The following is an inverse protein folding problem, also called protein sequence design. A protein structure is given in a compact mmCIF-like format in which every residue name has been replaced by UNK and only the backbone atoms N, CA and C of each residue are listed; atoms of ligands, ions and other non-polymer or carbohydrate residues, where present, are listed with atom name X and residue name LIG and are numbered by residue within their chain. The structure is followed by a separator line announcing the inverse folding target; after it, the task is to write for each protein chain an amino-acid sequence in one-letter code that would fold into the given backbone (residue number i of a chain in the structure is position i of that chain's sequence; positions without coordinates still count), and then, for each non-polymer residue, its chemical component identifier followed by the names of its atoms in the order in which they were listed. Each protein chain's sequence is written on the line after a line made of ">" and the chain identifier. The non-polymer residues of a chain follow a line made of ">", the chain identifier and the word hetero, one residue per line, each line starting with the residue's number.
data_IF_875745715265
#
_entry.id   IF_875745715265
#
_cell.length_a   1.000
_cell.length_b   1.000
_cell.length_c   1.000
_cell.angle_alpha   90.00
_cell.angle_beta   90.00
_cell.angle_gamma   90.00
#
_symmetry.space_group_name_H-M   'P 1'
#
loop_
_entity.id
_entity.type
_entity.pdbx_description
1 polymer ?
#
# COMPACT_ATOMS: atom_id res chain seq x y z
N UNK A 1 -12.04 30.47 -0.39
CA UNK A 1 -11.79 29.65 -1.65
C UNK A 1 -12.77 30.34 -2.57
N UNK A 2 -12.02 30.54 -3.70
CA UNK A 2 -11.90 30.75 -5.12
C UNK A 2 -12.33 29.39 -6.10
N UNK A 3 -14.05 29.81 -6.64
CA UNK A 3 -14.30 28.68 -7.67
C UNK A 3 -13.56 28.74 -9.01
N UNK A 4 -12.63 27.31 -8.83
CA UNK A 4 -11.99 27.30 -10.10
C UNK A 4 -12.76 26.96 -11.46
N UNK A 5 -13.34 28.02 -11.95
CA UNK A 5 -14.42 27.23 -13.18
C UNK A 5 -13.16 26.50 -14.52
N UNK A 6 -12.71 25.93 -14.08
CA UNK A 6 -12.04 24.66 -15.33
C UNK A 6 -11.54 25.31 -16.81
N UNK A 7 -11.86 26.24 -16.62
CA UNK A 7 -11.11 26.95 -17.93
C UNK A 7 -9.49 26.93 -17.76
N UNK A 8 -8.84 26.47 -18.74
CA UNK A 8 -7.09 26.08 -18.36
C UNK A 8 -7.06 27.13 -19.49
N UNK A 9 -6.32 28.54 -18.90
CA UNK A 9 -5.96 29.86 -19.46
C UNK A 9 -4.38 29.00 -20.17
N UNK A 10 -3.63 29.66 -21.23
CA UNK A 10 -2.48 30.02 -21.36
C UNK A 10 -1.53 30.33 -20.75
N UNK A 11 -0.53 30.18 -19.79
CA UNK A 11 0.22 30.90 -19.67
C UNK A 11 1.27 31.62 -20.02
N UNK A 12 0.93 31.72 -21.08
CA UNK A 12 1.78 32.45 -22.32
C UNK A 12 1.12 34.05 -22.86
N UNK A 13 -0.25 33.46 -23.60
CA UNK A 13 -0.91 34.37 -23.67
C UNK A 13 -2.19 35.01 -23.06
N UNK A 14 -2.65 34.27 -22.02
CA UNK A 14 -4.01 34.35 -21.32
C UNK A 14 -5.10 33.99 -21.76
N UNK A 15 -5.11 33.64 -22.69
CA UNK A 15 -6.40 32.97 -23.68
C UNK A 15 -6.85 31.49 -23.10
N UNK A 16 -8.03 31.22 -23.44
CA UNK A 16 -8.39 30.06 -22.69
C UNK A 16 -8.51 29.01 -24.09
N UNK A 17 -8.30 27.61 -24.05
CA UNK A 17 -8.81 26.81 -24.98
C UNK A 17 -7.04 25.88 -25.92
N UNK A 18 -6.08 26.62 -25.30
CA UNK A 18 -5.30 25.57 -25.28
C UNK A 18 -4.25 26.49 -24.25
N UNK A 19 -2.88 25.49 -23.86
CA UNK A 19 -1.77 25.69 -23.32
C UNK A 19 -0.44 26.70 -23.93
N UNK A 20 0.57 26.86 -23.10
CA UNK A 20 1.56 27.65 -23.41
C UNK A 20 2.25 26.15 -24.48
N UNK A 21 2.53 24.66 -24.39
CA UNK A 21 2.87 24.48 -25.60
C UNK A 21 2.66 24.12 -26.87
N UNK A 22 0.79 24.36 -27.04
CA UNK A 22 0.59 24.44 -27.85
C UNK A 22 -0.44 26.01 -28.30
N UNK A 23 0.09 27.17 -27.98
CA UNK A 23 0.42 28.48 -28.06
C UNK A 23 0.67 29.04 -29.71
N UNK A 24 -0.59 29.15 -30.06
CA UNK A 24 0.06 29.80 -31.62
C UNK A 24 0.48 31.31 -31.61
N UNK A 25 0.99 32.36 -30.94
CA UNK A 25 1.45 33.71 -30.45
C UNK A 25 2.70 33.26 -30.07
N UNK A 26 2.69 32.05 -29.02
CA UNK A 26 4.07 31.90 -28.72
C UNK A 26 4.78 31.04 -29.63
N UNK A 27 4.71 30.18 -30.52
CA UNK A 27 4.87 29.50 -31.99
C UNK A 27 5.18 30.72 -32.84
N UNK A 28 4.63 31.46 -33.33
CA UNK A 28 4.50 32.76 -34.44
C UNK A 28 6.01 33.69 -33.63
N UNK A 29 5.74 34.23 -32.18
CA UNK A 29 6.99 34.93 -31.83
C UNK A 29 9.00 33.86 -32.11
N UNK A 30 8.53 32.66 -31.64
CA UNK A 30 9.64 31.95 -31.70
C UNK A 30 9.83 31.58 -33.38
N UNK A 31 9.03 31.94 -34.42
CA UNK A 31 9.38 31.85 -35.70
C UNK A 31 10.13 32.79 -36.09
N UNK A 32 9.74 34.48 -35.55
CA UNK A 32 10.28 35.38 -35.55
C UNK A 32 11.61 35.53 -35.51
N UNK A 33 11.78 35.04 -34.10
CA UNK A 33 13.69 35.16 -33.35
C UNK A 33 14.06 34.09 -33.83
N UNK A 34 13.69 33.14 -34.90
CA UNK A 34 14.58 32.07 -35.21
C UNK A 34 15.27 32.67 -36.54
N UNK A 35 13.74 33.57 -37.05
CA UNK A 35 14.24 34.29 -39.02
C UNK A 35 15.43 35.24 -38.04
N UNK A 36 15.30 35.98 -37.54
CA UNK A 36 15.85 37.51 -37.06
C UNK A 36 17.21 36.91 -36.47
N UNK A 37 17.52 36.00 -35.40
CA UNK A 37 18.96 35.25 -35.58
C UNK A 37 19.34 34.84 -36.88
N UNK A 38 19.08 34.07 -37.80
CA UNK A 38 19.97 33.89 -39.14
C UNK A 38 19.97 34.95 -39.62
N UNK A 39 18.94 36.01 -39.64
CA UNK A 39 19.22 37.12 -40.69
C UNK A 39 20.15 37.89 -39.95
N UNK A 40 20.64 38.40 -38.95
CA UNK A 40 21.56 39.12 -38.30
C UNK A 40 23.12 38.21 -37.58
N UNK A 41 23.29 37.13 -38.60
CA UNK A 41 24.41 36.65 -38.42
C UNK A 41 24.64 35.87 -37.04
N UNK A 42 23.44 35.87 -35.56
CA UNK A 42 23.66 35.52 -34.36
C UNK A 42 24.50 34.41 -34.03
N UNK A 43 25.46 34.18 -33.30
CA UNK A 43 25.76 33.19 -32.97
C UNK A 43 24.85 31.65 -33.10
N UNK A 44 25.56 30.89 -33.60
CA UNK A 44 24.84 29.51 -34.01
C UNK A 44 24.44 28.71 -32.87
N UNK A 45 24.40 29.06 -31.69
CA UNK A 45 23.66 29.04 -29.97
C UNK A 45 22.57 29.46 -30.57
N UNK A 46 22.14 30.52 -30.73
CA UNK A 46 20.67 30.86 -30.66
C UNK A 46 19.92 30.36 -31.21
N UNK A 47 20.28 29.80 -33.02
CA UNK A 47 19.53 29.81 -33.99
C UNK A 47 19.18 28.13 -33.63
N UNK A 48 20.31 27.32 -32.90
CA UNK A 48 19.85 26.13 -32.71
C UNK A 48 18.89 25.83 -31.51
N UNK A 49 19.23 27.21 -30.79
CA UNK A 49 18.02 26.84 -29.52
C UNK A 49 16.79 27.59 -29.66
N UNK A 50 16.18 28.44 -30.76
CA UNK A 50 14.94 28.51 -31.33
C UNK A 50 14.39 27.36 -31.94
N UNK A 51 15.32 27.19 -33.11
CA UNK A 51 14.88 25.60 -33.35
C UNK A 51 14.62 24.37 -33.06
N UNK A 52 15.37 24.37 -31.74
CA UNK A 52 15.16 23.49 -30.51
C UNK A 52 13.44 23.77 -30.03
N UNK A 53 13.17 25.00 -29.92
CA UNK A 53 12.24 25.27 -29.19
C UNK A 53 10.43 25.13 -30.08
N UNK A 54 11.08 26.00 -31.19
CA UNK A 54 9.94 25.30 -32.27
C UNK A 54 9.65 23.71 -32.75
N UNK A 55 10.67 22.48 -32.30
CA UNK A 55 10.96 21.44 -32.85
C UNK A 55 9.81 20.71 -31.35
N UNK A 56 10.07 21.63 -30.36
CA UNK A 56 8.96 21.41 -29.33
C UNK A 56 7.92 21.28 -29.15
N UNK A 57 7.09 22.68 -30.28
CA UNK A 57 5.88 22.94 -30.49
C UNK A 57 5.34 21.87 -31.58
N UNK A 58 6.32 21.90 -32.83
CA UNK A 58 5.81 21.38 -33.85
C UNK A 58 6.06 20.37 -34.16
N UNK A 59 6.66 19.75 -33.21
CA UNK A 59 7.18 17.95 -33.71
C UNK A 59 8.41 17.75 -35.04
N UNK A 60 9.02 19.27 -35.72
CA UNK A 60 10.10 19.34 -36.26
C UNK A 60 10.86 20.38 -36.08
N UNK A 61 12.46 20.05 -36.76
CA UNK A 61 13.28 21.21 -35.95
C UNK A 61 13.50 21.87 -37.67
N UNK A 62 13.26 23.07 -37.46
CA UNK A 62 13.37 24.02 -39.06
C UNK A 62 14.62 24.41 -39.53
N UNK A 63 15.74 23.23 -38.65
CA UNK A 63 16.78 24.09 -39.44
C UNK A 63 16.98 22.17 -39.88
N UNK A 64 17.22 21.49 -39.52
CA UNK A 64 17.71 19.97 -39.73
C UNK A 64 16.49 18.91 -40.37
N UNK A 65 14.98 19.44 -40.46
CA UNK A 65 14.16 18.87 -40.67
C UNK A 65 13.57 17.72 -40.25
N UNK A 66 14.57 17.05 -38.49
CA UNK A 66 14.51 16.49 -37.88
C UNK A 66 13.12 16.05 -37.61
N UNK A 67 12.21 14.89 -37.24
CA UNK A 67 11.05 14.83 -37.31
C UNK A 67 11.48 14.72 -35.34
N UNK A 68 10.51 15.78 -34.13
CA UNK A 68 11.25 14.69 -33.02
C UNK A 68 10.12 13.62 -33.10
N UNK A 69 10.94 12.86 -32.52
CA UNK A 69 10.65 11.07 -32.14
C UNK A 69 9.96 10.94 -30.98
N UNK A 70 8.62 11.06 -30.86
CA UNK A 70 8.09 10.69 -29.52
C UNK A 70 8.53 10.07 -28.37
N UNK A 71 8.93 10.25 -27.71
CA UNK A 71 9.82 10.01 -26.66
C UNK A 71 8.98 8.77 -25.74
N UNK A 72 7.61 7.89 -26.53
CA UNK A 72 7.10 6.99 -26.46
C UNK A 72 7.25 6.00 -27.38
N UNK A 73 7.90 6.22 -28.46
CA UNK A 73 8.41 4.54 -29.25
C UNK A 73 9.50 3.64 -28.93
N UNK A 74 10.17 4.15 -28.32
CA UNK A 74 11.22 3.39 -27.53
C UNK A 74 11.16 2.74 -25.97
N UNK A 75 10.07 3.29 -25.04
CA UNK A 75 10.06 2.69 -24.01
C UNK A 75 8.64 2.74 -23.73
N UNK A 76 7.80 1.49 -23.89
CA UNK A 76 6.92 1.12 -23.83
C UNK A 76 6.31 1.41 -22.16
N UNK A 77 5.62 2.40 -21.23
CA UNK A 77 5.34 2.06 -20.26
C UNK A 77 4.78 0.59 -19.67
N UNK A 78 6.15 0.48 -18.86
CA UNK A 78 6.09 -1.05 -18.54
C UNK A 78 4.81 -1.04 -17.15
N UNK A 79 4.36 -1.87 -17.04
CA UNK A 79 3.46 -2.03 -15.81
C UNK A 79 4.08 -1.74 -14.10
N UNK A 80 4.06 -1.11 -13.19
CA UNK A 80 4.68 -1.04 -12.17
C UNK A 80 4.22 -2.14 -11.62
N UNK A 81 4.21 -3.26 -11.53
CA UNK A 81 3.28 -4.30 -11.04
C UNK A 81 4.26 -5.38 -11.45
N UNK A 82 4.33 -5.89 -12.37
CA UNK A 82 5.04 -6.77 -12.98
C UNK A 82 6.32 -7.05 -14.34
N UNK A 83 5.87 -5.08 -14.46
CA UNK A 83 7.33 -4.79 -15.21
C UNK A 83 7.11 -5.07 -16.73
N UNK A 84 6.01 -5.68 -17.20
CA UNK A 84 5.55 -6.06 -18.56
C UNK A 84 4.95 -5.02 -19.15
N UNK A 85 5.01 -4.88 -20.76
CA UNK A 85 4.49 -3.94 -21.08
C UNK A 85 3.19 -4.22 -21.73
N UNK A 86 2.45 -2.69 -22.27
CA UNK A 86 1.66 -3.33 -22.70
C UNK A 86 -0.32 -2.86 -21.94
N UNK A 87 0.44 -2.96 -20.82
CA UNK A 87 -1.14 -2.69 -19.38
C UNK A 87 0.08 -1.71 -18.92
N UNK A 88 -1.15 -1.25 -17.98
CA UNK A 88 -1.11 -0.23 -16.78
C UNK A 88 -1.09 -1.66 -15.08
N UNK A 89 -0.89 -0.94 -13.87
CA UNK A 89 -0.89 -1.61 -12.96
C UNK A 89 -2.55 -1.95 -12.95
N UNK A 90 -3.60 -0.95 -13.08
CA UNK A 90 -4.90 -1.25 -12.62
C UNK A 90 -5.09 -2.30 -14.00
N UNK A 91 -4.75 -2.56 -15.28
CA UNK A 91 -4.99 -3.46 -15.93
C UNK A 91 -4.51 -4.65 -16.07
N UNK A 92 -3.21 -5.16 -15.03
CA UNK A 92 -2.61 -6.06 -15.38
C UNK A 92 -3.02 -7.11 -14.32
N UNK A 93 -3.04 -8.23 -15.69
CA UNK A 93 -3.82 -9.85 -15.22
C UNK A 93 -2.90 -10.32 -13.81
N UNK A 94 -1.79 -10.33 -14.01
CA UNK A 94 -0.95 -10.48 -12.64
C UNK A 94 -1.43 -10.10 -11.45
N UNK A 95 -1.63 -8.97 -11.38
CA UNK A 95 -1.81 -8.29 -9.64
C UNK A 95 -3.00 -9.31 -9.31
N UNK A 96 -4.37 -9.17 -10.28
CA UNK A 96 -5.51 -9.46 -10.42
C UNK A 96 -5.74 -11.07 -9.55
N UNK A 97 -4.46 -11.56 -10.39
CA UNK A 97 -4.48 -13.19 -10.33
C UNK A 97 -3.71 -13.65 -8.32
N UNK A 98 -2.57 -12.89 -8.15
CA UNK A 98 -2.14 -12.31 -6.78
C UNK A 98 -3.26 -12.20 -5.52
N UNK A 99 -4.06 -11.32 -5.82
CA UNK A 99 -5.55 -10.79 -4.97
C UNK A 99 -5.72 -11.28 -5.40
N UNK A 100 -6.60 -12.68 -6.31
CA UNK A 100 -7.00 -13.91 -5.31
C UNK A 100 -6.67 -14.94 -5.22
N UNK A 101 -5.24 -15.52 -5.12
CA UNK A 101 -4.79 -16.32 -4.49
C UNK A 101 -4.67 -15.74 -3.04
N UNK A 102 -4.46 -14.65 -3.38
CA UNK A 102 -4.22 -13.88 -1.49
C UNK A 102 -5.17 -14.13 -0.66
N UNK A 103 -6.61 -13.82 -1.42
CA UNK A 103 -7.55 -14.05 -0.69
C UNK A 103 -8.26 -15.41 -0.28
N UNK A 104 -7.85 -16.17 -1.34
CA UNK A 104 -7.95 -17.69 -0.84
C UNK A 104 -7.07 -18.03 0.26
N UNK A 105 -5.76 -17.70 0.18
CA UNK A 105 -4.75 -17.82 1.50
C UNK A 105 -5.50 -17.45 2.89
N UNK A 106 -6.23 -16.28 2.80
CA UNK A 106 -6.04 -15.29 3.61
C UNK A 106 -7.90 -16.02 4.65
N UNK A 107 -8.92 -16.75 3.81
CA UNK A 107 -9.42 -17.24 3.92
C UNK A 107 -9.53 -18.74 4.84
N UNK A 108 -8.28 -19.36 4.76
CA UNK A 108 -7.97 -20.38 5.06
C UNK A 108 -7.03 -20.31 6.22
N UNK A 109 -6.25 -19.07 6.60
CA UNK A 109 -5.77 -18.40 7.85
C UNK A 109 -6.97 -18.15 8.56
N UNK A 110 -7.79 -17.41 8.36
CA UNK A 110 -9.17 -16.89 8.74
C UNK A 110 -10.02 -17.57 9.69
N UNK A 111 -10.46 -18.60 8.82
CA UNK A 111 -11.36 -19.75 8.90
C UNK A 111 -10.44 -20.48 10.47
N UNK A 112 -8.93 -20.87 10.41
CA UNK A 112 -8.30 -21.62 11.23
C UNK A 112 -8.38 -20.87 12.99
N UNK A 113 -7.74 -18.97 12.55
CA UNK A 113 -7.55 -18.11 13.70
C UNK A 113 -8.96 -18.87 14.12
N UNK A 114 -10.06 -18.53 13.30
CA UNK A 114 -11.05 -18.27 13.91
C UNK A 114 -11.83 -19.36 14.64
N UNK A 115 -12.10 -20.70 14.52
CA UNK A 115 -11.75 -22.20 15.00
C UNK A 115 -11.15 -21.79 16.19
N UNK A 116 -9.65 -21.81 16.24
CA UNK A 116 -8.92 -21.70 17.34
C UNK A 116 -9.69 -20.07 18.18
N UNK A 117 -10.28 -19.43 18.16
CA UNK A 117 -10.76 -18.48 19.28
C UNK A 117 -12.08 -19.03 19.52
N UNK A 118 -12.87 -19.59 18.52
CA UNK A 118 -13.92 -20.64 19.38
C UNK A 118 -13.76 -21.50 20.37
N UNK A 119 -12.66 -22.47 20.29
CA UNK A 119 -12.00 -23.57 20.59
C UNK A 119 -11.62 -22.58 22.15
N UNK A 120 -10.60 -21.95 22.50
CA UNK A 120 -10.06 -21.12 23.12
C UNK A 120 -11.13 -20.17 24.33
N UNK A 121 -12.29 -19.54 23.64
CA UNK A 121 -12.80 -18.60 23.65
C UNK A 121 -12.39 -17.26 23.85
N UNK A 122 -11.59 -17.01 22.76
CA UNK A 122 -10.72 -15.77 22.90
C UNK A 122 -11.79 -14.16 21.85
N UNK A 123 -12.50 -13.67 22.46
CA UNK A 123 -13.38 -12.53 21.72
C UNK A 123 -13.22 -11.32 22.67
N UNK A 124 -14.31 -9.93 21.83
CA UNK A 124 -14.06 -9.40 22.57
C UNK A 124 -15.08 -9.46 24.16
N UNK A 125 -14.37 -8.89 25.11
CA UNK A 125 -15.27 -9.23 26.60
C UNK A 125 -14.28 -10.59 27.46
N UNK A 126 -13.26 -10.98 26.51
CA UNK A 126 -12.21 -11.81 27.09
C UNK A 126 -11.44 -10.96 28.32
N UNK A 127 -11.12 -11.71 29.36
CA UNK A 127 -10.24 -11.42 29.77
C UNK A 127 -8.56 -11.90 29.81
N UNK A 128 -7.29 -10.60 29.49
CA UNK A 128 -6.04 -11.40 29.50
C UNK A 128 -5.09 -10.78 30.26
N UNK A 129 -4.04 -11.95 30.76
CA UNK A 129 -2.88 -11.09 31.40
C UNK A 129 -1.51 -10.77 30.55
N UNK A 130 -0.97 -9.85 30.71
CA UNK A 130 0.02 -9.57 30.43
C UNK A 130 1.16 -9.34 31.44
N UNK A 131 2.76 -10.24 31.34
CA UNK A 131 3.38 -10.15 32.43
C UNK A 131 4.45 -8.61 31.74
N UNK A 132 4.88 -7.59 32.04
CA UNK A 132 6.13 -7.06 31.96
C UNK A 132 7.32 -6.75 32.48
N UNK A 133 8.08 -6.76 32.31
CA UNK A 133 8.84 -6.21 33.10
C UNK A 133 9.17 -4.44 33.36
N UNK A 134 8.90 -3.97 34.42
CA UNK A 134 8.72 -2.61 34.87
C UNK A 134 9.86 -2.27 35.71
N UNK A 135 10.14 -1.09 35.83
CA UNK A 135 11.37 -0.48 36.46
C UNK A 135 10.89 -0.37 37.99
N UNK A 136 11.04 -0.84 38.66
CA UNK A 136 11.05 -0.49 40.16
C UNK A 136 12.15 0.27 40.77
N UNK A 137 11.72 1.51 40.71
CA UNK A 137 12.45 2.90 40.89
C UNK A 137 12.79 2.77 42.68
N UNK A 138 12.32 1.52 43.60
CA UNK A 138 12.51 1.51 45.15
C UNK A 138 13.71 0.28 44.98
N UNK A 139 13.56 -0.33 44.39
CA UNK A 139 14.49 -1.84 44.12
C UNK A 139 15.78 -1.63 43.17
N UNK A 140 16.17 -0.39 42.30
CA UNK A 140 16.60 -0.06 41.59
C UNK A 140 16.74 -1.45 40.75
N UNK A 141 15.95 -2.26 40.04
CA UNK A 141 16.13 -2.83 39.36
C UNK A 141 14.34 -3.59 38.07
N UNK A 142 14.54 -3.78 37.28
CA UNK A 142 13.34 -4.49 36.62
C UNK A 142 12.79 -5.42 37.40
N UNK A 143 11.32 -5.22 37.35
CA UNK A 143 10.84 -6.63 38.28
C UNK A 143 9.70 -7.17 37.32
N UNK A 144 9.25 -7.84 37.25
CA UNK A 144 8.32 -8.48 36.47
C UNK A 144 6.47 -8.34 36.94
N UNK A 145 5.53 -7.48 36.47
CA UNK A 145 4.63 -7.14 37.13
C UNK A 145 3.53 -7.62 35.59
N UNK A 146 2.92 -8.06 36.52
CA UNK A 146 1.07 -8.85 35.68
C UNK A 146 0.26 -8.20 35.96
N UNK A 147 -0.72 -7.68 34.65
CA UNK A 147 -1.49 -6.72 34.31
C UNK A 147 -2.50 -7.18 33.66
N UNK A 148 -3.76 -7.25 33.98
CA UNK A 148 -5.35 -7.54 33.30
C UNK A 148 -5.26 -6.65 32.49
N UNK A 149 -5.94 -6.99 31.62
CA UNK A 149 -6.85 -6.26 30.22
C UNK A 149 -8.46 -7.15 30.54
N UNK A 150 -8.88 -6.38 29.57
CA UNK A 150 -10.38 -6.66 28.83
C UNK A 150 -10.41 -6.16 27.50
N UNK A 151 -10.43 -7.35 26.43
CA UNK A 151 -10.71 -7.12 24.87
C UNK A 151 -11.61 -6.78 24.75
N UNK A 152 -11.48 -5.08 24.55
CA UNK A 152 -12.47 -4.22 23.84
C UNK A 152 -12.81 -4.49 22.15
N UNK A 153 -11.72 -4.12 21.45
CA UNK A 153 -11.82 -4.43 19.79
C UNK A 153 -10.56 -5.80 19.32
N UNK A 154 -11.24 -6.48 18.01
CA UNK A 154 -10.20 -6.88 17.42
C UNK A 154 -10.01 -5.83 15.80
N UNK A 155 -9.15 -5.54 15.53
CA UNK A 155 -8.74 -5.43 13.81
C UNK A 155 -8.41 -6.62 12.95
N UNK A 156 -9.85 -7.24 12.59
CA UNK A 156 -10.09 -8.17 12.07
C UNK A 156 -9.57 -8.04 10.54
N UNK A 157 -9.11 -7.11 9.93
CA UNK A 157 -8.80 -7.20 8.84
C UNK A 157 -7.18 -6.89 8.83
N UNK A 158 -6.39 -6.75 10.19
CA UNK A 158 -4.74 -7.11 9.77
C UNK A 158 -4.73 -8.87 10.40
N UNK A 159 -5.87 -9.54 10.24
CA UNK A 159 -5.33 -11.07 10.33
C UNK A 159 -5.50 -11.83 9.08
N UNK A 160 -4.13 -12.52 8.90
CA UNK A 160 -4.42 -12.90 7.42
C UNK A 160 -2.84 -13.60 7.39
N UNK A 161 -2.69 -13.54 6.57
CA UNK A 161 -1.53 -14.56 5.84
C UNK A 161 0.12 -13.43 6.09
N UNK A 162 -0.39 -12.46 5.83
CA UNK A 162 0.91 -11.27 6.24
C UNK A 162 0.77 -11.68 8.14
N UNK A 163 -0.37 -11.48 9.14
CA UNK A 163 -0.17 -11.43 10.37
C UNK A 163 -1.08 -12.65 10.83
N UNK A 164 -0.53 -14.34 10.73
CA UNK A 164 -0.86 -14.96 11.03
C UNK A 164 -1.21 -15.49 12.81
N UNK A 165 -0.24 -14.63 13.67
CA UNK A 165 0.02 -14.59 14.51
C UNK A 165 -0.93 -13.54 15.63
N UNK A 166 -1.53 -12.94 14.22
CA UNK A 166 -2.36 -11.62 14.99
C UNK A 166 -1.64 -10.50 15.94
N UNK A 167 -0.56 -10.51 15.79
CA UNK A 167 0.22 -9.66 16.27
C UNK A 167 -0.46 -7.84 16.02
N UNK A 168 -0.53 -7.08 17.51
CA UNK A 168 -0.94 -5.78 17.82
C UNK A 168 -2.81 -5.59 16.73
N UNK A 169 -3.15 -7.08 17.04
CA UNK A 169 -4.52 -6.60 16.68
C UNK A 169 -5.59 -6.48 17.62
N UNK A 170 -5.53 -6.79 18.83
CA UNK A 170 -6.40 -6.48 19.95
C UNK A 170 -5.92 -6.01 20.74
N UNK A 171 -7.16 -4.54 20.88
CA UNK A 171 -7.20 -3.43 21.79
C UNK A 171 -7.73 -4.06 23.05
N UNK A 172 -7.57 -4.19 24.15
CA UNK A 172 -7.90 -3.88 25.61
C UNK A 172 -7.90 -2.93 26.56
N UNK A 173 -8.31 -2.75 27.41
CA UNK A 173 -8.42 -1.74 28.76
C UNK A 173 -7.73 -2.30 29.97
N UNK A 174 -6.75 -1.80 30.62
CA UNK A 174 -6.65 -2.21 31.88
C UNK A 174 -7.35 -2.45 32.91
N UNK A 175 -7.21 -3.55 33.66
CA UNK A 175 -8.59 -3.80 34.28
C UNK A 175 -8.38 -2.57 35.96
N UNK A 176 -7.22 -2.48 35.99
CA UNK A 176 -6.27 -1.43 37.01
C UNK A 176 -6.81 0.45 36.83
N UNK A 177 -6.34 0.33 35.17
CA UNK A 177 -6.12 2.03 34.83
C UNK A 177 -6.83 1.75 33.33
N UNK A 178 -8.32 2.34 33.77
CA UNK A 178 -8.81 2.28 31.93
C UNK A 178 -8.39 3.23 31.37
N UNK A 179 -7.77 3.87 31.94
CA UNK A 179 -6.96 5.35 30.47
C UNK A 179 -5.86 4.45 29.95
N UNK A 180 -5.05 3.49 30.21
CA UNK A 180 -4.39 2.52 29.78
C UNK A 180 -5.28 1.12 28.74
N UNK A 181 -5.15 1.93 27.52
CA UNK A 181 -5.64 1.04 26.30
C UNK A 181 -4.53 0.69 24.93
N UNK A 182 -3.55 -0.50 25.45
CA UNK A 182 -2.79 -1.08 24.54
C UNK A 182 -3.61 -1.82 23.50
N UNK A 183 -2.33 -2.09 22.64
CA UNK A 183 -2.91 -3.18 21.08
C UNK A 183 -1.79 -4.08 21.82
N UNK A 184 -2.69 -5.21 21.92
CA UNK A 184 -2.07 -6.57 22.21
C UNK A 184 -1.89 -7.63 21.00
N UNK A 185 -1.47 -8.34 21.08
CA UNK A 185 -1.09 -9.65 20.40
C UNK A 185 -2.29 -10.59 20.53
N UNK A 186 -2.69 -11.78 20.20
CA UNK A 186 -3.66 -12.57 20.24
C UNK A 186 -2.86 -13.01 21.47
N UNK A 187 -3.52 -14.51 22.51
CA UNK A 187 -2.94 -15.61 23.14
C UNK A 187 -2.35 -16.53 22.17
N UNK A 188 -1.25 -17.05 22.77
CA UNK A 188 -0.57 -18.01 21.95
C UNK A 188 -1.13 -19.22 21.92
N UNK A 189 -2.01 -19.60 22.52
CA UNK A 189 -3.32 -21.01 22.73
C UNK A 189 -3.92 -20.21 21.27
N UNK A 190 -4.37 -18.84 20.92
CA UNK A 190 -4.98 -18.79 20.05
C UNK A 190 -4.04 -18.81 18.85
N UNK A 191 -3.12 -17.84 18.71
CA UNK A 191 -2.41 -17.69 17.41
C UNK A 191 -1.40 -19.05 17.03
N UNK A 192 -1.30 -20.27 17.19
CA UNK A 192 -0.42 -20.97 17.41
C UNK A 192 1.19 -20.96 17.42
N UNK A 193 1.15 -19.91 17.59
CA UNK A 193 2.62 -19.41 17.71
C UNK A 193 3.40 -19.65 19.27
N UNK A 194 4.06 -21.07 18.88
CA UNK A 194 5.24 -21.59 20.46
C UNK A 194 6.02 -20.47 20.18
N UNK A 195 6.31 -19.52 19.17
CA UNK A 195 7.48 -19.37 19.25
C UNK A 195 7.93 -17.87 18.63
N UNK A 196 6.95 -16.80 19.74
CA UNK A 196 7.00 -15.13 19.58
C UNK A 196 7.87 -14.62 20.23
N UNK A 197 9.32 -15.03 19.87
CA UNK A 197 10.58 -14.24 20.94
C UNK A 197 10.50 -12.66 21.07
N UNK A 198 9.49 -12.41 20.13
CA UNK A 198 9.41 -10.78 19.92
C UNK A 198 8.28 -10.01 20.31
N UNK A 199 7.00 -10.92 20.30
CA UNK A 199 5.92 -10.06 21.15
C UNK A 199 5.50 -10.83 22.47
N UNK A 200 5.12 -10.18 23.75
CA UNK A 200 4.90 -11.33 24.93
C UNK A 200 2.92 -11.32 24.96
N UNK A 201 2.96 -12.40 24.12
CA UNK A 201 1.74 -13.11 24.25
C UNK A 201 0.62 -12.72 25.35
N UNK A 202 -0.39 -12.21 25.84
CA UNK A 202 -0.75 -12.65 26.46
C UNK A 202 -1.45 -13.97 26.91
N UNK A 203 -1.43 -14.07 28.20
CA UNK A 203 -2.08 -15.33 28.68
C UNK A 203 -4.04 -15.22 28.46
N UNK A 204 -4.37 -15.89 28.13
CA UNK A 204 -6.24 -15.69 28.22
C UNK A 204 -6.73 -16.36 29.95
N UNK A 205 -7.27 -15.55 30.86
CA UNK A 205 -7.78 -15.81 31.86
C UNK A 205 -9.12 -16.24 32.37
N UNK A 206 -9.63 -15.81 31.07
CA UNK A 206 -11.82 -15.24 31.00
C UNK A 206 -11.86 -15.27 29.72
N UNK A 207 -13.08 -16.46 29.81
CA UNK A 207 -13.03 -16.52 28.30
C UNK A 207 -14.79 -15.91 27.73
N UNK A 208 -14.25 -15.57 26.59
CA UNK A 208 -16.01 -15.00 25.70
C UNK A 208 -16.51 -16.00 25.14
N UNK A 209 -17.94 -16.80 25.29
CA UNK A 209 -18.66 -17.74 25.07
C UNK A 209 -18.69 -17.63 23.15
N UNK A 210 -18.79 -18.69 22.45
CA UNK A 210 -17.99 -18.67 21.18
C UNK A 210 -19.06 -18.64 20.71
N UNK A 211 -20.66 -18.37 20.94
CA UNK A 211 -21.74 -17.89 20.23
C UNK A 211 -21.76 -16.03 19.89
N UNK A 212 -20.20 -15.53 20.50
CA UNK A 212 -20.43 -14.35 20.66
C UNK A 212 -19.42 -13.72 19.87
N UNK A 213 -17.96 -14.96 19.61
CA UNK A 213 -17.21 -14.46 18.73
C UNK A 213 -17.56 -14.21 17.05
N UNK A 214 -18.08 -13.09 16.88
CA UNK A 214 -18.50 -13.12 15.26
C UNK A 214 -17.83 -11.89 14.79
N UNK A 215 -16.76 -12.77 13.49
CA UNK A 215 -16.16 -12.15 12.97
C UNK A 215 -17.04 -10.72 12.04
N UNK A 216 -16.53 -10.01 10.82
CA UNK A 216 -17.31 -9.02 10.07
C UNK A 216 -17.75 -9.89 8.80
N UNK A 217 -19.07 -9.76 8.21
CA UNK A 217 -19.41 -10.54 7.23
C UNK A 217 -18.34 -10.68 5.75
N UNK A 218 -18.19 -11.72 5.53
CA UNK A 218 -17.36 -12.40 4.51
C UNK A 218 -15.98 -12.80 4.87
N UNK A 219 -15.52 -12.06 6.40
CA UNK A 219 -13.96 -12.33 6.61
C UNK A 219 -13.93 -13.13 6.39
N UNK A 220 -14.32 -14.73 7.21
CA UNK A 220 -13.98 -15.60 6.54
C UNK A 220 -13.41 -16.53 5.22
N UNK A 221 -14.38 -16.13 4.32
CA UNK A 221 -13.85 -15.94 2.93
C UNK A 221 -12.63 -15.25 2.37
N UNK A 222 -11.90 -14.43 2.94
CA UNK A 222 -11.05 -13.45 3.01
C UNK A 222 -11.03 -12.33 2.00
N UNK A 223 -12.29 -12.00 2.06
CA UNK A 223 -12.75 -10.71 1.49
C UNK A 223 -11.84 -9.69 2.27
N UNK A 224 -11.60 -8.68 1.16
CA UNK A 224 -10.73 -7.29 1.48
C UNK A 224 -9.13 -8.08 2.54
N UNK A 225 -8.46 -9.07 2.38
CA UNK A 225 -7.42 -8.99 2.55
C UNK A 225 -6.30 -8.52 2.15
N UNK A 226 -6.26 -8.54 0.41
CA UNK A 226 -5.08 -7.79 0.10
C UNK A 226 -5.32 -6.11 0.07
N UNK A 227 -6.51 -5.63 1.02
CA UNK A 227 -6.41 -4.24 0.97
C UNK A 227 -5.29 -3.49 2.36
N UNK A 228 -4.98 -5.05 3.39
CA UNK A 228 -4.07 -4.66 4.26
C UNK A 228 -2.57 -5.05 3.94
N UNK A 229 -2.25 -5.73 2.86
CA UNK A 229 -1.08 -6.79 2.61
C UNK A 229 -0.32 -6.02 1.67
N UNK A 230 1.22 -5.26 2.87
CA UNK A 230 1.70 -4.36 2.33
C UNK A 230 2.53 -4.83 1.09
N UNK A 231 2.51 -6.12 0.52
CA UNK A 231 3.26 -6.33 -0.77
C UNK A 231 2.26 -5.91 -2.44
N UNK A 232 1.26 -5.50 -1.80
CA UNK A 232 0.24 -4.92 -2.63
C UNK A 232 0.01 -3.03 -3.05
N UNK A 233 0.40 -2.79 -1.94
CA UNK A 233 0.86 -1.34 -1.65
C UNK A 233 1.42 -0.32 -2.89
N UNK A 234 0.72 0.87 -3.10
CA UNK A 234 0.84 1.66 -4.29
C UNK A 234 2.70 1.93 -4.15
N UNK A 235 2.73 1.39 -5.52
CA UNK A 235 4.60 1.52 -5.37
C UNK A 235 5.41 -0.10 -5.22
N UNK A 236 4.55 -0.99 -4.99
CA UNK A 236 5.25 -2.39 -4.43
C UNK A 236 5.31 -2.98 -5.97
N UNK A 237 6.31 -3.69 -6.20
CA UNK A 237 6.09 -4.82 -7.75
C UNK A 237 6.33 -6.25 -6.96
N UNK A 238 5.97 -6.99 -7.71
CA UNK A 238 6.06 -8.58 -7.87
C UNK A 238 7.70 -9.01 -7.86
N UNK A 239 8.63 -8.10 -8.12
CA UNK A 239 10.16 -8.19 -7.71
C UNK A 239 10.52 -7.51 -6.27
N UNK A 240 9.38 -6.95 -5.53
CA UNK A 240 9.91 -5.67 -4.35
C UNK A 240 10.29 -7.06 -3.08
N UNK A 241 11.01 -6.53 -2.32
CA UNK A 241 11.55 -7.43 -0.85
C UNK A 241 10.13 -8.06 -0.43
N UNK A 242 9.00 -7.26 -0.36
CA UNK A 242 8.12 -7.68 0.29
C UNK A 242 7.34 -8.27 -0.39
N UNK A 243 7.22 -8.88 -1.93
CA UNK A 243 6.61 -9.76 -2.78
C UNK A 243 7.09 -10.75 -2.32
N UNK A 244 8.45 -11.12 -2.73
CA UNK A 244 9.09 -12.43 -2.51
C UNK A 244 9.53 -12.40 -0.69
N UNK A 245 9.59 -11.58 0.22
CA UNK A 245 9.40 -12.54 1.49
C UNK A 245 8.28 -12.96 2.12
N UNK A 246 7.19 -12.51 1.66
CA UNK A 246 5.56 -12.42 2.16
C UNK A 246 4.62 -13.06 0.95
N UNK A 247 5.19 -12.18 -0.26
CA UNK A 247 4.08 -13.17 -1.33
C UNK A 247 4.33 -14.67 -1.88
N UNK A 248 5.83 -14.79 -2.44
CA UNK A 248 5.76 -16.07 -3.08
C UNK A 248 6.11 -17.23 -2.18
N UNK A 249 6.51 -16.92 -1.01
CA UNK A 249 6.90 -18.15 -0.19
C UNK A 249 5.66 -18.51 0.19
N UNK A 250 4.72 -17.85 0.50
CA UNK A 250 3.43 -18.20 0.60
C UNK A 250 2.64 -18.72 -0.22
N UNK A 251 2.69 -18.07 -1.43
CA UNK A 251 1.91 -18.59 -2.39
C UNK A 251 2.10 -19.83 -2.20
N UNK A 252 3.65 -20.22 -2.51
CA UNK A 252 4.32 -21.72 -2.55
C UNK A 252 3.80 -22.86 -1.57
N UNK A 253 4.18 -22.43 -0.01
CA UNK A 253 2.90 -22.87 0.85
C UNK A 253 1.82 -23.15 0.72
N UNK A 254 1.14 -22.70 0.04
CA UNK A 254 -0.27 -22.98 -0.19
C UNK A 254 -0.86 -22.70 -1.06
N UNK A 255 -0.67 -22.89 -2.43
CA UNK A 255 -0.70 -23.47 -4.04
C UNK A 255 -1.01 -24.54 -4.34
N UNK A 256 -1.12 -25.42 -2.98
CA UNK A 256 -1.86 -26.78 -3.35
C UNK A 256 -3.60 -27.07 -2.33
N UNK A 257 -3.47 -26.13 -1.63
CA UNK A 257 -4.69 -26.01 -1.10
C UNK A 257 -5.99 -25.43 -1.61
N UNK A 258 -6.62 -26.26 -2.29
CA UNK A 258 -8.19 -26.02 -2.30
C UNK A 258 -9.16 -25.16 -1.82
N UNK A 259 -9.95 -24.12 -2.23
CA UNK A 259 -10.97 -23.79 -1.67
C UNK A 259 -11.96 -24.73 -1.18
N UNK A 260 -12.20 -25.02 0.38
CA UNK A 260 -13.36 -25.09 0.40
C UNK A 260 -14.37 -24.63 0.17
N UNK A 261 -15.14 -25.09 -0.46
CA UNK A 261 -16.90 -24.45 -0.78
C UNK A 261 -17.95 -23.68 0.67
#
# INVERSE_FOLDING_TARGET
>A
MGNYNGTVHCGHCYQGGHNARTCPRKLERLQQQYADSKANGSDSHYVEYYAQQIAKMTGTNPETGATRKRRNESYGRKCSYCREGGHSRRTCSSIKEDHRNYRRMASVVRKDMLARMQEHGFGIGSLVTLTNSEWNAEAGEYQDATSAYLVTKIKWENIGPHNQTGDNCVRAISVKDPSKQPWLSMPDSVSGSADSRYSRAPDLVGATPPEKINPPSAWTAGARAEENAGCFEKGQSRDSYWFRQYGSALLDRWAGIEPTE
#
